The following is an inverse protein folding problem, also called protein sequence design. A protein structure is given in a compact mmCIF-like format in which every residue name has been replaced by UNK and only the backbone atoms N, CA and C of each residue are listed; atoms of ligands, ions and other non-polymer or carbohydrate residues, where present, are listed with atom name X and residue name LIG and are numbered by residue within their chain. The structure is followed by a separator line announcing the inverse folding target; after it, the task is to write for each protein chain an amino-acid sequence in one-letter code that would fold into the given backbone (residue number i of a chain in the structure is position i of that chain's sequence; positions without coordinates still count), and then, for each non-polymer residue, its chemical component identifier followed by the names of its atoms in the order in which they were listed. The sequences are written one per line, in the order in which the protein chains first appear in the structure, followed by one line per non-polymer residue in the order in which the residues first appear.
data_IF_287223429479
#
_entry.id   IF_287223429479
#
_cell.length_a   1.000
_cell.length_b   1.000
_cell.length_c   1.000
_cell.angle_alpha   90.00
_cell.angle_beta   90.00
_cell.angle_gamma   90.00
#
_symmetry.space_group_name_H-M   'P 1'
#
loop_
_entity.id
_entity.type
_entity.pdbx_description
1 polymer ?
#
# COMPACT_ATOMS: atom_id res chain seq x y z
N UNK A 1 11.58 -4.15 5.27
CA UNK A 1 10.52 -3.58 4.38
C UNK A 1 10.73 -3.99 2.83
N UNK A 2 10.09 -3.55 2.08
CA UNK A 2 9.77 -4.65 0.79
C UNK A 2 8.73 -3.47 0.03
N UNK A 3 9.18 -3.09 -1.42
CA UNK A 3 9.15 -2.28 -2.48
C UNK A 3 8.74 -2.75 -3.49
N UNK A 4 7.64 -2.70 -3.87
CA UNK A 4 6.27 -3.05 -5.03
C UNK A 4 6.59 -1.96 -6.00
N UNK A 5 6.35 -2.25 -6.69
CA UNK A 5 6.98 -1.36 -8.20
C UNK A 5 6.16 -2.30 -9.42
N UNK A 6 6.19 -1.35 -10.35
CA UNK A 6 5.68 -1.84 -12.07
C UNK A 6 4.00 -2.11 -12.03
N UNK A 7 3.01 -1.75 -10.91
CA UNK A 7 1.97 -1.70 -10.50
C UNK A 7 1.29 -1.83 -11.66
N UNK A 8 0.84 -2.07 -12.35
CA UNK A 8 -0.84 -1.69 -13.57
C UNK A 8 -1.95 -1.42 -12.74
N UNK A 9 -2.50 -1.28 -11.53
CA UNK A 9 -3.32 -0.95 -11.22
C UNK A 9 -3.20 -0.64 -9.19
N UNK A 10 -3.48 0.48 -8.94
CA UNK A 10 -3.16 0.92 -7.61
C UNK A 10 -4.32 0.65 -6.49
N UNK A 11 -3.92 -0.84 -6.26
CA UNK A 11 -4.93 -1.43 -4.86
C UNK A 11 -4.31 -2.54 -4.11
N UNK A 12 -4.41 -2.65 -2.77
CA UNK A 12 -4.59 -4.07 -2.21
C UNK A 12 -5.55 -4.14 -1.38
N UNK A 13 -5.61 -5.92 -0.91
CA UNK A 13 -6.79 -5.95 0.25
C UNK A 13 -6.58 -7.28 0.94
N UNK A 14 -6.39 -6.94 2.16
CA UNK A 14 -5.83 -7.91 2.98
C UNK A 14 -7.35 -8.76 3.61
N UNK A 15 -7.82 -9.80 4.23
CA UNK A 15 -8.38 -11.05 4.69
C UNK A 15 -8.00 -11.45 5.66
N UNK A 16 -8.83 -11.00 7.01
CA UNK A 16 -8.76 -12.13 7.84
C UNK A 16 -9.93 -13.15 8.33
N UNK A 17 -10.05 -14.65 7.56
CA UNK A 17 -10.54 -15.19 7.80
C UNK A 17 -11.58 -15.69 8.70
N UNK A 18 -10.83 -15.85 9.94
CA UNK A 18 -11.27 -16.15 11.38
C UNK A 18 -12.15 -15.29 11.93
N UNK A 19 -12.12 -13.75 11.48
CA UNK A 19 -13.01 -13.06 11.35
C UNK A 19 -14.06 -12.58 10.37
N UNK A 20 -13.98 -12.78 9.19
CA UNK A 20 -14.61 -13.02 8.44
C UNK A 20 -15.15 -11.80 7.67
N UNK A 21 -13.62 -10.67 7.79
CA UNK A 21 -13.48 -9.41 7.25
C UNK A 21 -12.43 -9.11 6.22
N UNK A 22 -12.18 -7.89 5.65
CA UNK A 22 -11.47 -7.75 4.76
C UNK A 22 -11.19 -5.83 4.78
N UNK A 23 -9.99 -5.62 4.44
CA UNK A 23 -9.97 -4.63 4.65
C UNK A 23 -9.17 -3.90 2.45
N UNK A 24 -9.43 -3.26 1.73
CA UNK A 24 -8.81 -2.86 1.16
C UNK A 24 -8.54 -1.43 0.87
N UNK A 25 -7.89 -0.99 0.16
CA UNK A 25 -7.40 0.07 -0.55
C UNK A 25 -7.52 0.44 -2.01
N UNK A 26 -7.86 1.56 -2.57
CA UNK A 26 -7.24 1.68 -4.17
C UNK A 26 -6.86 3.08 -3.90
N UNK A 27 -6.05 3.58 -4.92
CA UNK A 27 -5.21 4.20 -5.10
C UNK A 27 -5.16 4.74 -6.56
N UNK A 28 -5.03 6.01 -7.16
CA UNK A 28 -4.29 6.27 -8.67
C UNK A 28 -2.90 5.96 -8.17
N UNK A 29 -2.16 4.77 -9.44
CA UNK A 29 -1.33 4.40 -9.91
C UNK A 29 -0.33 5.69 -10.20
N UNK A 30 -1.03 6.20 -11.20
CA UNK A 30 0.10 7.19 -11.50
C UNK A 30 0.57 8.77 -10.60
N UNK A 31 0.14 8.49 -9.05
CA UNK A 31 -0.04 9.43 -8.31
C UNK A 31 0.97 8.65 -7.61
N UNK A 32 0.82 7.70 -7.06
CA UNK A 32 1.51 7.17 -6.00
C UNK A 32 2.31 5.43 -6.70
N UNK A 33 3.35 5.20 -7.73
CA UNK A 33 3.60 3.90 -8.54
C UNK A 33 4.13 3.00 -7.21
N UNK A 34 4.23 3.07 -5.88
CA UNK A 34 5.12 2.38 -5.47
C UNK A 34 4.63 2.21 -4.12
N UNK A 35 4.35 0.72 -4.03
CA UNK A 35 3.23 0.13 -2.78
C UNK A 35 4.92 0.36 -1.19
N UNK A 36 5.23 0.37 -0.48
CA UNK A 36 5.83 0.09 0.94
C UNK A 36 5.27 -0.56 1.56
N UNK A 37 5.95 -2.09 1.61
CA UNK A 37 5.37 -3.05 2.79
C UNK A 37 6.41 -3.05 4.02
N UNK A 38 5.98 -2.43 4.88
CA UNK A 38 6.06 -3.05 6.11
C UNK A 38 6.03 -3.79 7.31
N UNK A 39 6.55 -5.01 7.38
CA UNK A 39 6.65 -6.17 8.23
C UNK A 39 6.80 -5.99 9.38
N UNK A 40 6.38 -5.14 10.66
CA UNK A 40 6.73 -5.45 11.80
C UNK A 40 6.08 -6.54 12.82
N UNK A 41 6.48 -7.88 12.48
CA UNK A 41 5.73 -8.87 12.72
C UNK A 41 6.62 -9.52 14.55
N UNK A 42 6.87 -8.98 15.31
CA UNK A 42 7.42 -9.02 16.66
C UNK A 42 9.10 -8.87 16.23
N UNK A 43 9.28 -8.25 15.14
CA UNK A 43 11.01 -8.29 14.78
C UNK A 43 11.91 -7.70 15.59
N UNK A 44 11.36 -6.71 15.20
CA UNK A 44 12.45 -5.72 16.05
C UNK A 44 12.70 -5.58 17.67
N UNK A 45 13.64 -5.66 17.86
CA UNK A 45 13.93 -5.69 19.59
C UNK A 45 14.12 -4.38 19.96
N UNK A 46 14.53 -3.38 19.70
CA UNK A 46 14.89 -2.01 20.15
C UNK A 46 13.63 -1.18 20.18
N UNK A 47 13.79 0.18 20.57
CA UNK A 47 12.84 0.97 20.40
C UNK A 47 12.10 1.58 19.51
N UNK A 48 10.90 1.97 18.96
CA UNK A 48 9.85 2.12 20.13
C UNK A 48 9.26 0.33 20.15
N UNK A 49 9.47 -0.55 19.52
CA UNK A 49 8.79 -1.68 19.14
C UNK A 49 8.85 -3.37 20.47
N UNK A 50 9.84 -3.24 20.97
CA UNK A 50 10.40 -4.18 21.85
C UNK A 50 9.94 -5.50 21.77
N UNK A 51 9.85 -6.45 20.49
CA UNK A 51 9.34 -7.18 19.89
C UNK A 51 7.90 -7.45 20.42
N UNK A 52 6.92 -5.92 20.71
CA UNK A 52 5.59 -5.80 21.18
C UNK A 52 4.62 -5.65 19.52
N UNK A 53 4.92 -5.10 18.74
CA UNK A 53 4.10 -5.28 17.56
C UNK A 53 4.22 -5.72 16.67
N UNK A 54 3.31 -5.58 16.16
CA UNK A 54 2.58 -7.23 15.38
C UNK A 54 2.02 -6.58 14.54
N UNK A 55 2.13 -5.77 12.96
CA UNK A 55 1.82 -4.70 12.42
C UNK A 55 2.02 -5.07 11.13
N UNK A 56 1.31 -4.70 9.92
CA UNK A 56 1.71 -4.42 8.65
C UNK A 56 1.38 -3.36 8.10
N UNK A 57 2.64 -2.25 7.65
CA UNK A 57 2.15 -1.29 7.14
C UNK A 57 1.69 -1.59 5.42
N UNK A 58 0.97 -0.74 4.58
CA UNK A 58 1.12 -0.91 3.77
C UNK A 58 1.29 0.51 2.95
N UNK A 59 1.87 1.26 2.29
CA UNK A 59 1.69 2.14 2.24
C UNK A 59 2.02 2.92 0.68
N UNK A 60 0.68 3.20 -0.18
CA UNK A 60 1.47 4.03 -1.84
C UNK A 60 1.95 5.42 -1.43
N UNK A 61 2.77 5.04 -2.14
CA UNK A 61 4.09 6.10 -2.01
C UNK A 61 4.97 6.68 -3.40
N UNK A 62 4.97 7.87 -3.45
CA UNK A 62 5.48 8.72 -4.95
C UNK A 62 7.06 8.09 -5.29
N UNK A 63 7.49 7.55 -4.72
CA UNK A 63 9.18 7.03 -4.63
C UNK A 63 9.14 6.02 -3.56
N UNK A 64 10.58 5.39 -3.91
CA UNK A 64 11.02 4.43 -3.00
C UNK A 64 11.55 5.39 -1.39
N UNK A 65 11.80 4.65 -0.19
CA UNK A 65 12.23 4.76 0.79
C UNK A 65 13.33 5.54 0.50
N UNK A 66 13.56 6.81 1.08
CA UNK A 66 15.23 7.14 1.00
C UNK A 66 16.26 7.11 2.33
N UNK A 67 17.55 6.44 2.22
CA UNK A 67 18.37 6.97 3.28
C UNK A 67 18.73 8.13 3.57
N UNK A 68 17.74 8.92 3.65
CA UNK A 68 17.85 10.36 3.70
C UNK A 68 18.01 11.00 2.73
N UNK A 69 19.16 12.02 2.93
CA UNK A 69 19.80 13.10 1.95
C UNK A 69 19.97 12.44 0.83
N UNK A 70 21.12 11.09 1.22
CA UNK A 70 21.94 10.60 0.20
C UNK A 70 21.06 9.99 -0.75
N UNK A 71 19.87 8.87 -0.34
CA UNK A 71 18.71 8.28 -1.09
C UNK A 71 18.14 9.42 -1.98
N UNK A 72 17.84 10.45 -1.39
CA UNK A 72 16.99 11.50 -2.17
C UNK A 72 18.02 11.83 -3.49
N UNK A 73 18.90 11.87 -3.57
CA UNK A 73 20.21 11.99 -4.39
C UNK A 73 19.64 11.45 -5.30
N UNK A 74 19.83 10.06 -5.52
CA UNK A 74 19.88 8.57 -6.14
C UNK A 74 18.75 8.69 -6.94
N UNK A 75 17.09 9.25 -6.44
CA UNK A 75 15.67 9.64 -6.53
C UNK A 75 15.65 10.53 -7.95
N UNK A 76 16.63 11.45 -7.60
CA UNK A 76 16.53 12.76 -8.51
C UNK A 76 17.14 12.20 -9.60
N UNK A 77 18.53 11.48 -9.24
CA UNK A 77 18.99 10.79 -10.52
C UNK A 77 18.80 9.98 -11.55
N UNK A 78 17.59 9.27 -10.77
CA UNK A 78 16.75 8.55 -11.64
C UNK A 78 15.50 8.81 -12.09
N UNK A 79 15.45 10.32 -12.21
CA UNK A 79 13.93 11.54 -12.60
C UNK A 79 12.97 10.58 -12.04
N UNK A 80 12.53 9.82 -10.22
CA UNK A 80 11.77 9.41 -10.25
C UNK A 80 10.98 10.45 -9.14
N UNK A 81 11.71 11.29 -8.89
CA UNK A 81 10.70 12.80 -7.86
C UNK A 81 9.79 13.48 -8.65
N UNK A 82 8.74 13.76 -7.78
CA UNK A 82 7.97 14.39 -8.34
C UNK A 82 8.18 15.96 -7.40
N UNK A 83 7.93 16.75 -8.25
CA UNK A 83 7.81 18.56 -8.49
C UNK A 83 7.01 18.74 -8.33
N UNK A 84 6.46 19.86 -7.70
CA UNK A 84 5.80 20.94 -7.92
C UNK A 84 6.04 22.47 -7.99
N UNK A 85 5.85 23.06 -9.09
CA UNK A 85 6.32 24.26 -8.91
C UNK A 85 5.46 25.06 -7.94
N UNK A 86 6.05 26.31 -8.03
CA UNK A 86 5.45 27.63 -6.98
C UNK A 86 4.24 27.39 -7.41
N UNK A 87 3.07 27.43 -5.88
CA UNK A 87 1.87 27.67 -6.32
C UNK A 87 0.94 26.40 -7.19
N UNK A 88 1.71 25.23 -7.53
CA UNK A 88 1.11 24.52 -7.83
C UNK A 88 0.31 23.59 -7.04
N UNK A 89 -0.58 23.07 -7.11
CA UNK A 89 -1.69 21.90 -6.76
C UNK A 89 -1.79 20.49 -6.91
N UNK A 90 -1.42 19.86 -6.17
CA UNK A 90 -1.90 18.39 -7.06
C UNK A 90 -3.08 17.73 -6.11
N UNK A 91 -4.07 17.36 -6.48
CA UNK A 91 -5.13 16.98 -5.63
C UNK A 91 -5.23 15.35 -6.32
N UNK A 92 -5.60 14.52 -4.91
CA UNK A 92 -5.43 13.02 -5.59
C UNK A 92 -6.55 12.33 -4.16
N UNK A 93 -6.72 11.26 -4.13
CA UNK A 93 -7.86 10.84 -3.26
C UNK A 93 -7.40 8.70 -3.18
N UNK A 94 -7.90 8.52 -2.17
CA UNK A 94 -7.95 7.14 -1.92
C UNK A 94 -8.63 6.43 -1.29
N UNK A 95 -9.08 5.80 -1.64
CA UNK A 95 -10.50 4.96 -1.52
C UNK A 95 -10.44 3.84 -0.54
N UNK A 96 -10.92 3.50 0.90
CA UNK A 96 -10.71 2.88 1.88
C UNK A 96 -11.91 1.99 2.18
N UNK A 97 -11.82 0.78 1.94
CA UNK A 97 -12.95 -0.40 2.15
C UNK A 97 -13.10 -1.49 2.97
N UNK A 98 -13.96 -1.48 4.17
CA UNK A 98 -14.22 -2.22 4.94
C UNK A 98 -15.47 -3.61 4.51
N UNK A 99 -15.16 -4.89 4.04
CA UNK A 99 -15.64 -5.37 3.26
C UNK A 99 -16.29 -7.19 3.91
N UNK A 100 -17.11 -8.03 4.32
CA UNK A 100 -17.41 -9.00 4.41
C UNK A 100 -16.91 -10.06 3.16
N UNK A 101 -16.13 -10.58 4.20
CA UNK A 101 -15.46 -12.08 2.77
C UNK A 101 -16.34 -13.09 2.28
N UNK A 102 -17.45 -13.39 3.08
CA UNK A 102 -18.25 -14.62 2.85
C UNK A 102 -17.44 -15.81 2.40
N UNK A 103 -16.51 -15.55 3.31
CA UNK A 103 -16.08 -16.90 3.04
C UNK A 103 -15.02 -17.82 1.71
N UNK A 104 -14.89 -16.12 1.22
CA UNK A 104 -14.43 -16.10 -0.16
C UNK A 104 -12.70 -16.76 0.16
N UNK A 105 -11.85 -17.15 -0.98
CA UNK A 105 -10.45 -17.68 -0.77
C UNK A 105 -9.57 -16.27 -0.73
N UNK A 106 -10.53 -14.98 -1.47
CA UNK A 106 -9.55 -14.22 -1.93
C UNK A 106 -10.39 -13.16 -1.96
N UNK A 107 -9.39 -12.00 -2.79
CA UNK A 107 -10.11 -10.77 -3.70
C UNK A 107 -9.25 -10.73 -4.85
N UNK A 108 -10.41 -10.95 -5.86
CA UNK A 108 -9.99 -10.85 -7.80
C UNK A 108 -9.74 -9.15 -8.32
N UNK A 109 -10.05 -8.12 -7.52
CA UNK A 109 -10.27 -6.53 -8.26
C UNK A 109 -10.78 -5.87 -6.84
N UNK A 110 -9.90 -4.49 -7.00
CA UNK A 110 -10.77 -3.41 -6.05
C UNK A 110 -10.64 -2.36 -6.90
N UNK A 111 -11.74 -1.78 -7.25
CA UNK A 111 -12.17 -0.77 -8.43
C UNK A 111 -11.45 0.75 -7.90
N UNK A 112 -11.60 1.51 -8.87
CA UNK A 112 -10.62 3.16 -8.42
C UNK A 112 -12.07 3.46 -7.08
N UNK A 113 -13.47 2.65 -7.54
CA UNK A 113 -14.87 3.60 -6.60
C UNK A 113 -14.28 3.04 -5.24
N UNK A 114 -13.68 1.59 -5.04
CA UNK A 114 -13.34 0.91 -3.81
C UNK A 114 -14.24 -0.12 -3.79
N UNK A 115 -14.58 -0.56 -4.59
CA UNK A 115 -15.86 -1.70 -4.76
C UNK A 115 -14.98 -2.76 -4.91
N UNK A 116 -15.49 -4.03 -4.21
CA UNK A 116 -14.49 -5.39 -3.73
C UNK A 116 -15.20 -6.20 -4.71
N UNK A 117 -14.17 -6.92 -5.72
CA UNK A 117 -14.55 -7.76 -6.13
C UNK A 117 -13.93 -9.69 -5.13
N UNK A 118 -14.69 -10.52 -4.93
CA UNK A 118 -14.37 -11.75 -3.84
C UNK A 118 -14.17 -12.64 -5.04
N UNK A 119 -13.00 -13.31 -4.86
CA UNK A 119 -12.70 -14.69 -5.72
C UNK A 119 -14.02 -15.56 -5.74
N UNK A 120 -14.36 -16.42 -6.66
CA UNK A 120 -15.27 -17.47 -6.55
C UNK A 120 -14.88 -18.70 -5.39
N UNK A 121 -15.36 -19.63 -4.86
CA UNK A 121 -14.82 -20.49 -4.52
C UNK A 121 -14.49 -21.68 -5.68
N UNK A 122 -13.26 -22.25 -6.09
CA UNK A 122 -13.37 -23.38 -6.80
C UNK A 122 -14.18 -24.91 -5.87
N UNK A 123 -15.23 -25.30 -6.53
CA UNK A 123 -15.84 -26.67 -5.50
C UNK A 123 -14.05 -27.46 -6.05
#
# INVERSE_FOLDING_TARGET
MLYLTGLQQGWYALTNHRLGLGFAMAWPVEVFPVLWVWQELCGSRGYPWYHNAYALGLEPCTSFATTGLAGLAEVIQAGRERHLSPGERLTTGLKATIFATDGAPGVAEVTSDGNVKLLERTE
#
